data_IF_339020271041
#
_entry.id   IF_339020271041
#
_cell.length_a   1.000
_cell.length_b   1.000
_cell.length_c   1.000
_cell.angle_alpha   90.00
_cell.angle_beta   90.00
_cell.angle_gamma   90.00
#
_symmetry.space_group_name_H-M   'P 1'
#
loop_
_entity.id
_entity.type
_entity.pdbx_description
1 polymer ?
#
# COMPACT_ATOMS: atom_id res chain seq x y z
N UNK A 1 12.46 -1.18 2.66
CA UNK A 1 11.17 -1.62 1.14
C UNK A 1 11.14 -0.08 0.99
N UNK A 2 11.58 0.14 -0.72
CA UNK A 2 10.84 1.64 -0.84
C UNK A 2 9.15 1.43 -1.49
N UNK A 3 8.78 3.04 -0.95
CA UNK A 3 7.14 2.85 -0.95
C UNK A 3 7.03 2.50 -2.55
N UNK A 4 7.86 3.05 -3.58
CA UNK A 4 7.38 2.18 -5.07
C UNK A 4 7.41 0.71 -5.00
N UNK A 5 8.41 0.00 -4.45
CA UNK A 5 8.46 -1.40 -4.70
C UNK A 5 6.72 -2.20 -3.97
N UNK A 6 6.64 -1.12 -3.00
CA UNK A 6 5.63 -1.97 -2.29
C UNK A 6 3.95 -1.72 -3.24
N UNK A 7 3.91 -0.38 -3.82
CA UNK A 7 3.00 0.02 -4.70
C UNK A 7 2.79 -0.88 -5.92
N UNK A 8 3.99 -1.43 -6.37
CA UNK A 8 4.16 -2.42 -7.67
C UNK A 8 3.57 -3.47 -7.31
N UNK A 9 3.85 -4.12 -5.72
CA UNK A 9 3.15 -5.67 -5.49
C UNK A 9 1.44 -5.09 -5.05
N UNK A 10 1.23 -4.31 -4.52
CA UNK A 10 -0.11 -3.85 -4.09
C UNK A 10 -0.68 -3.74 -5.70
N UNK A 11 -0.08 -3.40 -6.76
CA UNK A 11 -0.70 -3.14 -8.41
C UNK A 11 -0.74 -4.94 -8.71
N UNK A 12 0.50 -5.40 -8.52
CA UNK A 12 0.12 -6.97 -8.93
C UNK A 12 -0.82 -7.69 -7.77
N UNK A 13 -1.02 -7.16 -6.74
CA UNK A 13 -2.03 -8.08 -6.33
C UNK A 13 -3.61 -7.91 -6.39
N UNK A 14 -3.78 -6.88 -7.53
CA UNK A 14 -4.89 -6.24 -8.33
C UNK A 14 -5.39 -5.53 -7.23
N UNK A 15 -4.53 -4.29 -6.10
CA UNK A 15 -4.96 -3.25 -4.82
C UNK A 15 -5.35 -2.20 -6.25
N UNK A 16 -6.64 -1.53 -5.59
CA UNK A 16 -6.56 -0.54 -6.29
C UNK A 16 -6.50 1.34 -5.34
N UNK A 17 -5.94 1.98 -6.42
CA UNK A 17 -5.88 3.99 -5.62
C UNK A 17 -7.75 3.88 -5.39
N UNK A 18 -7.94 4.17 -4.09
CA UNK A 18 -9.30 4.57 -3.92
C UNK A 18 -9.59 6.13 -3.56
N UNK A 19 -8.63 6.39 -3.24
CA UNK A 19 -8.34 7.65 -2.85
C UNK A 19 -7.16 8.95 -3.42
N UNK A 20 -6.54 9.43 -3.72
CA UNK A 20 -5.40 10.09 -3.84
C UNK A 20 -5.74 11.21 -2.88
N UNK A 21 -4.57 11.29 -1.71
CA UNK A 21 -4.22 12.85 -1.00
C UNK A 21 -3.13 13.37 -1.12
N UNK A 22 -2.70 14.44 -0.62
CA UNK A 22 -1.63 14.82 -0.33
C UNK A 22 -0.33 14.16 -0.14
N UNK A 23 -0.51 13.51 1.19
CA UNK A 23 0.40 12.91 1.82
C UNK A 23 0.51 11.29 1.82
N UNK A 24 -0.69 10.93 1.43
CA UNK A 24 -1.17 9.86 1.65
C UNK A 24 -2.06 9.42 0.63
N UNK A 25 -1.99 7.82 -0.08
CA UNK A 25 -2.94 7.77 -1.18
C UNK A 25 -3.37 6.58 -0.44
N UNK A 26 -5.47 6.48 -0.61
CA UNK A 26 -6.09 5.20 0.06
C UNK A 26 -5.76 4.13 -1.30
N UNK A 27 -5.94 3.03 -0.54
CA UNK A 27 -5.53 1.83 -1.34
C UNK A 27 -6.91 1.00 -0.82
N UNK A 28 -7.40 0.12 -2.05
CA UNK A 28 -8.21 -0.86 -1.73
C UNK A 28 -7.92 -1.93 -2.19
N UNK A 29 -7.88 -3.18 -1.29
CA UNK A 29 -7.33 -4.14 -1.51
C UNK A 29 -8.54 -4.99 -1.45
N UNK A 30 -9.38 -5.67 -3.10
CA UNK A 30 -9.98 -6.82 -3.26
C UNK A 30 -10.04 -7.78 -2.42
N UNK A 31 -8.74 -8.78 -1.81
CA UNK A 31 -8.72 -9.67 -1.55
C UNK A 31 -9.22 -9.72 0.07
N UNK A 32 -8.87 -8.59 0.60
CA UNK A 32 -8.97 -8.53 2.20
C UNK A 32 -10.58 -7.91 1.91
N UNK A 33 -10.88 -6.82 0.98
CA UNK A 33 -12.12 -6.12 1.14
C UNK A 33 -11.89 -4.79 1.89
N UNK A 34 -10.41 -4.51 2.37
CA UNK A 34 -10.39 -3.24 3.01
C UNK A 34 -9.27 -1.88 2.48
N UNK A 35 -9.92 -0.79 2.40
CA UNK A 35 -9.06 0.05 2.70
C UNK A 35 -7.79 0.83 4.13
N UNK A 36 -6.67 0.88 3.28
CA UNK A 36 -5.26 1.19 3.71
C UNK A 36 -4.76 2.35 3.57
N UNK A 37 -4.13 3.17 4.23
CA UNK A 37 -3.32 4.55 3.63
C UNK A 37 -1.72 4.05 3.31
N UNK A 38 -1.33 4.51 2.12
CA UNK A 38 -0.22 3.90 1.32
C UNK A 38 0.47 5.49 0.83
N UNK A 39 1.59 5.38 1.83
CA UNK A 39 2.38 6.67 1.92
C UNK A 39 2.76 7.28 0.33
N UNK A 40 2.51 8.66 -0.32
CA UNK A 40 2.34 8.80 -1.14
C UNK A 40 3.88 8.98 -2.03
N UNK A 41 5.51 9.49 -0.86
CA UNK A 41 6.27 9.61 -1.58
C UNK A 41 7.69 8.10 -1.57
N UNK A 42 7.48 8.08 -3.26
CA UNK A 42 7.80 7.05 -3.21
C UNK A 42 9.17 6.39 -3.41
N UNK A 43 9.95 7.51 -2.60
CA UNK A 43 11.75 7.82 -2.54
C UNK A 43 12.22 7.27 -1.54
N UNK A 44 10.81 7.36 -0.46
CA UNK A 44 11.06 7.16 0.97
C UNK A 44 11.10 5.30 1.16
N UNK A 45 12.00 5.03 2.44
CA UNK A 45 12.04 3.92 2.69
C UNK A 45 10.55 3.53 3.73
N UNK A 46 9.88 2.50 3.90
CA UNK A 46 9.02 2.32 4.52
C UNK A 46 10.06 0.93 5.52
N UNK A 47 9.49 1.66 6.75
CA UNK A 47 9.21 1.20 7.99
C UNK A 47 9.58 -0.38 7.73
N UNK A 48 9.98 -1.18 8.57
CA UNK A 48 9.47 -3.02 8.40
C UNK A 48 8.22 -3.01 8.97
N UNK A 49 7.77 -2.55 10.21
CA UNK A 49 6.34 -2.92 10.95
C UNK A 49 5.14 -2.00 9.75
N UNK A 50 5.66 -1.03 9.25
CA UNK A 50 4.42 -0.17 7.99
C UNK A 50 4.13 -1.14 7.01
N UNK A 51 5.43 -1.48 6.62
CA UNK A 51 5.16 -2.60 5.59
C UNK A 51 4.59 -4.10 6.01
N UNK A 52 4.65 -4.17 7.02
CA UNK A 52 4.04 -5.44 7.06
C UNK A 52 2.67 -5.22 7.37
N UNK A 53 2.39 -4.14 7.86
CA UNK A 53 0.93 -3.78 8.19
C UNK A 53 0.05 -3.59 6.93
N UNK A 54 0.78 -2.66 5.85
CA UNK A 54 0.44 -2.99 4.06
C UNK A 54 -0.05 -3.95 3.89
N UNK A 55 0.90 -5.20 3.90
CA UNK A 55 0.77 -6.09 3.41
C UNK A 55 -0.50 -7.42 4.08
N UNK A 56 0.03 -6.79 5.27
CA UNK A 56 -1.11 -8.21 5.77
C UNK A 56 -2.67 -7.63 5.60
N UNK A 57 -2.49 -5.75 5.64
CA UNK A 57 -3.89 -5.32 5.21
C UNK A 57 -4.42 -5.70 3.43
N UNK A 58 -3.06 -6.00 2.76
CA UNK A 58 -3.38 -6.44 1.53
C UNK A 58 -3.99 -7.65 0.73
N UNK A 59 -3.97 -8.66 2.19
CA UNK A 59 -4.17 -9.70 1.63
C UNK A 59 -2.61 -10.62 1.03
N UNK A 60 -1.72 -9.78 1.55
CA UNK A 60 -0.21 -10.43 0.49
C UNK A 60 0.64 -11.37 1.73
N UNK A 61 0.48 -11.35 3.35
CA UNK A 61 0.67 -12.12 3.77
C UNK A 61 -0.06 -12.19 5.44
#
# INVERSE_FOLDING_TARGET
MRVSEMKRMLRSAKCIISREGANHEMWYSPITGKHFPVPRHNSQELMRGTAEKIMKDAGLK
#
